data_IF_121710966886
#
_entry.id   IF_121710966886
#
_cell.length_a   1.000
_cell.length_b   1.000
_cell.length_c   1.000
_cell.angle_alpha   90.00
_cell.angle_beta   90.00
_cell.angle_gamma   90.00
#
_symmetry.space_group_name_H-M   'P 1'
#
loop_
_entity.id
_entity.type
_entity.pdbx_description
1 polymer ?
#
# COMPACT_ATOMS: atom_id res chain seq x y z
N UNK A 1 30.21 -1.67 -54.47
CA UNK A 1 29.12 -0.03 -54.58
C UNK A 1 27.88 -0.93 -54.08
N UNK A 2 27.47 -1.59 -54.71
CA UNK A 2 26.24 -1.92 -54.91
C UNK A 2 25.60 -3.21 -53.79
N UNK A 3 27.30 -4.28 -53.64
CA UNK A 3 26.40 -4.71 -51.95
C UNK A 3 26.76 -4.65 -51.18
N UNK A 4 27.38 -3.45 -51.04
CA UNK A 4 27.91 -2.71 -49.74
C UNK A 4 26.50 -2.16 -49.19
N UNK A 5 25.92 -1.45 -50.54
CA UNK A 5 24.31 -1.11 -50.19
C UNK A 5 23.20 -1.92 -49.72
N UNK A 6 23.49 -3.00 -50.18
CA UNK A 6 22.59 -3.98 -49.98
C UNK A 6 23.06 -4.80 -48.07
N UNK A 7 23.95 -4.85 -48.11
CA UNK A 7 24.24 -5.30 -46.22
C UNK A 7 23.87 -4.01 -45.48
N UNK A 8 24.16 -3.01 -45.74
CA UNK A 8 23.97 -1.64 -44.97
C UNK A 8 21.97 -1.53 -45.08
N UNK A 9 21.54 -1.75 -46.22
CA UNK A 9 19.73 -2.15 -45.60
C UNK A 9 19.57 -3.08 -44.83
N UNK A 10 19.82 -4.19 -44.90
CA UNK A 10 19.31 -5.05 -44.40
C UNK A 10 20.05 -5.32 -43.11
N UNK A 11 20.93 -4.62 -42.41
CA UNK A 11 21.48 -4.40 -41.20
C UNK A 11 20.75 -3.27 -40.48
N UNK A 12 20.16 -2.60 -41.20
CA UNK A 12 19.55 -1.36 -40.59
C UNK A 12 17.95 -1.63 -40.60
N UNK A 13 17.54 -2.90 -41.32
CA UNK A 13 16.14 -3.41 -40.72
C UNK A 13 15.98 -4.10 -40.07
N UNK A 14 17.03 -5.03 -40.10
CA UNK A 14 17.35 -6.14 -38.82
C UNK A 14 16.99 -5.30 -37.37
N UNK A 15 18.02 -4.09 -37.06
CA UNK A 15 18.07 -3.43 -36.09
C UNK A 15 16.79 -2.64 -35.48
N UNK A 16 15.89 -1.63 -36.88
CA UNK A 16 14.61 -1.63 -36.89
C UNK A 16 14.11 -2.29 -35.85
N UNK A 17 13.59 -3.65 -36.32
CA UNK A 17 12.64 -4.38 -36.13
C UNK A 17 12.97 -5.29 -34.51
N UNK A 18 14.41 -5.52 -34.61
CA UNK A 18 14.49 -5.99 -33.37
C UNK A 18 14.64 -4.94 -31.55
N UNK A 19 14.56 -3.54 -32.19
CA UNK A 19 14.36 -2.00 -30.98
C UNK A 19 12.92 -1.94 -31.71
N UNK A 20 12.01 -2.30 -32.85
CA UNK A 20 10.79 -1.79 -32.66
C UNK A 20 9.84 -3.01 -31.79
N UNK A 21 10.45 -4.14 -31.86
CA UNK A 21 9.57 -5.13 -30.81
C UNK A 21 9.33 -5.24 -29.58
N UNK A 22 9.79 -4.20 -28.63
CA UNK A 22 9.53 -4.03 -27.49
C UNK A 22 8.02 -3.52 -27.68
N UNK A 23 7.29 -4.41 -27.66
CA UNK A 23 6.04 -4.19 -27.82
C UNK A 23 5.13 -3.32 -26.61
N UNK A 24 4.86 -1.76 -26.49
CA UNK A 24 4.56 -1.50 -25.33
C UNK A 24 3.12 -2.40 -24.48
N UNK A 25 3.57 -2.88 -23.06
CA UNK A 25 2.50 -3.57 -22.33
C UNK A 25 1.24 -3.16 -22.71
N UNK A 26 0.17 -3.63 -22.75
CA UNK A 26 -0.96 -3.04 -23.27
C UNK A 26 -1.77 -2.50 -22.00
N UNK A 27 -2.01 -1.23 -21.64
CA UNK A 27 -2.52 -0.79 -20.43
C UNK A 27 -3.79 -1.82 -19.61
N UNK A 28 -4.38 -2.80 -20.27
CA UNK A 28 -4.22 -4.18 -19.74
C UNK A 28 -3.31 -5.20 -18.65
N UNK A 29 -2.56 -5.26 -19.38
CA UNK A 29 -1.43 -6.47 -18.93
C UNK A 29 -0.79 -5.13 -17.61
N UNK A 30 -0.82 -3.93 -17.49
CA UNK A 30 -0.17 -3.29 -16.89
C UNK A 30 -0.62 -2.99 -15.28
N UNK A 31 -2.29 -3.21 -15.65
CA UNK A 31 -3.47 -3.19 -14.48
C UNK A 31 -2.98 -4.98 -13.57
N UNK A 32 -3.07 -5.51 -14.67
CA UNK A 32 -2.69 -7.26 -14.13
C UNK A 32 -1.85 -7.41 -12.98
N UNK A 33 -0.16 -6.30 -13.63
CA UNK A 33 0.87 -6.36 -13.11
C UNK A 33 0.67 -6.08 -11.44
N UNK A 34 0.22 -4.34 -11.99
CA UNK A 34 0.51 -3.86 -10.08
C UNK A 34 -1.12 -4.42 -9.07
N UNK A 35 -1.79 -5.32 -9.81
CA UNK A 35 -2.62 -6.27 -9.02
C UNK A 35 -1.56 -7.28 -8.55
N UNK A 36 -1.30 -7.88 -9.63
CA UNK A 36 -0.39 -8.46 -8.63
C UNK A 36 1.08 -8.25 -7.60
N UNK A 37 1.59 -6.95 -8.20
CA UNK A 37 2.58 -6.55 -6.75
C UNK A 37 1.57 -6.12 -5.87
N UNK A 38 0.21 -5.46 -5.81
CA UNK A 38 -0.82 -5.23 -4.67
C UNK A 38 -0.57 -6.42 -3.87
N UNK A 39 -0.82 -7.33 -3.98
CA UNK A 39 -0.70 -8.59 -3.46
C UNK A 39 -0.01 -9.33 -2.80
N UNK A 40 1.41 -8.89 -3.40
CA UNK A 40 2.26 -9.57 -2.69
C UNK A 40 2.66 -8.29 -1.93
N UNK A 41 2.58 -7.09 -1.77
CA UNK A 41 3.21 -6.45 -0.87
C UNK A 41 2.41 -6.18 0.35
N UNK A 42 0.82 -7.03 -0.03
CA UNK A 42 -0.15 -7.73 1.27
C UNK A 42 0.24 -8.48 1.81
N UNK A 43 1.68 -9.49 1.07
CA UNK A 43 2.16 -10.42 2.08
C UNK A 43 3.61 -10.25 2.63
N UNK A 44 4.07 -9.24 1.80
CA UNK A 44 5.63 -8.87 2.16
C UNK A 44 5.65 -7.46 2.28
N UNK A 45 4.90 -6.59 3.38
CA UNK A 45 4.43 -5.55 2.89
C UNK A 45 6.39 -4.47 3.53
N UNK A 46 7.29 -5.29 3.91
CA UNK A 46 8.77 -5.11 4.11
C UNK A 46 9.54 -5.06 2.16
N UNK A 47 9.02 -4.96 1.45
CA UNK A 47 9.17 -5.00 -0.06
C UNK A 47 8.52 -3.84 -0.34
N UNK A 48 7.97 -2.85 0.54
CA UNK A 48 7.41 -1.49 -0.45
C UNK A 48 8.31 -0.81 -1.00
N UNK A 49 8.25 -0.31 -2.25
CA UNK A 49 8.86 0.85 -2.16
C UNK A 49 8.37 2.50 -2.70
N UNK A 50 9.06 3.84 -2.58
CA UNK A 50 8.25 4.81 -3.14
C UNK A 50 7.40 5.11 -4.18
N UNK A 51 7.75 3.91 -5.09
CA UNK A 51 6.99 3.84 -6.65
C UNK A 51 5.61 3.14 -6.25
N UNK A 52 5.91 2.07 -5.24
CA UNK A 52 4.43 1.57 -4.78
C UNK A 52 3.07 2.66 -3.96
N UNK A 53 4.14 3.34 -3.46
CA UNK A 53 3.45 4.58 -2.63
C UNK A 53 2.52 5.21 -3.28
N UNK A 54 3.40 5.81 -4.51
CA UNK A 54 2.95 6.91 -5.75
C UNK A 54 2.02 6.31 -6.77
N UNK A 55 2.17 5.10 -6.57
CA UNK A 55 0.91 4.06 -7.71
C UNK A 55 -0.26 3.97 -6.31
N UNK A 56 -0.17 3.60 -5.56
CA UNK A 56 -1.30 3.74 -4.08
C UNK A 56 -1.65 5.14 -4.10
N UNK A 57 -1.29 6.29 -3.91
CA UNK A 57 -1.76 7.57 -3.99
C UNK A 57 -2.70 8.13 -5.67
N UNK A 58 -1.81 7.43 -6.71
CA UNK A 58 -2.25 7.59 -7.84
C UNK A 58 -3.88 7.08 -8.00
N UNK A 59 -3.67 5.57 -7.71
CA UNK A 59 -5.01 4.49 -7.52
C UNK A 59 -6.28 5.28 -6.49
N UNK A 60 -5.94 6.21 -5.34
CA UNK A 60 -7.13 6.73 -5.06
C UNK A 60 -7.14 8.40 -5.18
N UNK A 61 -7.16 8.69 -6.38
CA UNK A 61 -7.06 9.72 -7.37
C UNK A 61 -6.59 10.98 -6.58
N UNK A 62 -5.36 10.90 -6.26
CA UNK A 62 -4.50 11.98 -5.56
C UNK A 62 -4.13 12.47 -6.88
N UNK A 63 -3.74 14.10 -6.63
CA UNK A 63 -2.70 14.53 -8.27
C UNK A 63 -1.85 14.60 -8.09
N UNK A 64 -1.34 14.27 -9.70
CA UNK A 64 0.13 14.07 -9.27
C UNK A 64 1.40 15.07 -8.72
N UNK A 65 1.12 16.50 -9.08
CA UNK A 65 1.64 17.10 -8.16
C UNK A 65 1.63 17.04 -6.62
N UNK A 66 0.26 16.78 -6.21
CA UNK A 66 0.25 16.73 -4.15
C UNK A 66 1.28 15.12 -4.28
N UNK A 67 1.05 14.02 -4.68
CA UNK A 67 1.86 13.07 -4.97
C UNK A 67 3.59 13.11 -4.88
N UNK A 68 4.09 14.00 -5.68
CA UNK A 68 5.18 14.29 -5.60
C UNK A 68 5.97 15.23 -4.46
N UNK A 69 4.96 15.81 -4.10
CA UNK A 69 5.03 16.82 -2.95
C UNK A 69 5.42 15.80 -1.56
N UNK A 70 4.22 14.88 -1.77
CA UNK A 70 4.07 14.11 -0.55
C UNK A 70 5.30 12.90 -0.43
N UNK A 71 5.96 12.85 -1.62
CA UNK A 71 7.01 11.97 -1.81
C UNK A 71 8.23 12.62 -1.47
N UNK A 72 8.43 13.79 -2.06
CA UNK A 72 9.80 14.47 -1.62
C UNK A 72 9.39 15.09 -0.48
N UNK A 73 8.85 15.53 -0.13
CA UNK A 73 8.71 15.29 2.07
C UNK A 73 9.03 14.34 2.47
N UNK A 74 8.58 13.08 2.58
CA UNK A 74 8.55 11.96 3.07
C UNK A 74 9.86 11.75 2.99
N UNK A 75 10.65 11.67 1.74
CA UNK A 75 12.32 11.55 1.58
C UNK A 75 13.00 12.27 2.44
N UNK A 76 12.79 13.75 2.36
CA UNK A 76 13.70 14.84 3.31
C UNK A 76 13.33 14.79 4.91
N UNK A 77 12.03 13.90 5.32
CA UNK A 77 12.26 13.67 6.77
C UNK A 77 12.24 12.25 6.92
N UNK A 78 13.10 11.51 5.97
CA UNK A 78 13.88 9.95 5.97
C UNK A 78 12.49 9.04 6.23
N UNK A 79 11.47 9.02 5.88
CA UNK A 79 9.92 8.56 6.28
C UNK A 79 9.91 7.27 5.93
N UNK A 80 10.56 5.88 6.10
CA UNK A 80 10.42 4.87 5.49
C UNK A 80 9.55 4.08 5.04
N UNK A 81 9.28 3.88 3.47
CA UNK A 81 8.49 3.25 2.75
C UNK A 81 7.60 2.44 3.50
N UNK A 82 7.68 1.37 4.03
CA UNK A 82 6.94 0.44 4.75
C UNK A 82 6.39 1.09 5.81
N UNK A 83 6.72 2.35 6.14
CA UNK A 83 5.69 3.07 7.87
C UNK A 83 4.91 4.12 7.52
N UNK A 84 5.06 4.65 5.58
CA UNK A 84 4.18 4.57 4.53
C UNK A 84 2.97 3.72 4.11
N UNK A 85 3.34 2.71 3.87
CA UNK A 85 2.75 1.52 3.65
C UNK A 85 1.72 1.33 4.92
N UNK A 86 2.20 1.16 6.07
CA UNK A 86 1.40 0.88 6.99
C UNK A 86 0.56 1.61 7.70
N UNK A 87 0.68 2.91 7.42
CA UNK A 87 -0.04 4.07 7.84
C UNK A 87 -1.19 4.34 6.29
N UNK A 88 -0.96 4.23 5.60
CA UNK A 88 -1.68 3.55 4.42
C UNK A 88 -3.01 3.10 4.25
N UNK A 89 -2.80 0.95 4.54
CA UNK A 89 -3.42 0.28 4.91
C UNK A 89 -3.84 0.85 6.77
N UNK A 90 -3.90 1.04 7.39
CA UNK A 90 -4.21 1.65 8.76
C UNK A 90 -5.52 2.87 8.64
N UNK A 91 -5.03 3.51 7.51
CA UNK A 91 -5.53 4.92 7.84
C UNK A 91 -6.18 5.43 7.02
N UNK A 92 -5.93 4.80 5.76
CA UNK A 92 -5.92 5.34 5.10
C UNK A 92 -5.06 6.29 3.89
N UNK A 93 -4.86 6.43 2.44
CA UNK A 93 -4.01 7.34 2.20
C UNK A 93 -4.44 8.39 1.83
N UNK A 94 -5.59 9.01 2.20
CA UNK A 94 -5.83 10.62 2.25
C UNK A 94 -5.27 11.38 3.71
N UNK A 95 -5.34 10.19 4.61
CA UNK A 95 -4.92 10.82 6.09
C UNK A 95 -3.48 10.58 6.02
N UNK A 96 -2.79 9.52 5.41
CA UNK A 96 -1.47 9.73 5.19
C UNK A 96 -0.71 10.81 4.58
N UNK A 97 -1.71 10.98 3.63
CA UNK A 97 -0.86 12.02 3.00
C UNK A 97 -1.43 13.72 3.88
N UNK A 98 -1.96 13.71 4.65
CA UNK A 98 -2.33 15.00 5.07
C UNK A 98 -1.23 15.29 6.52
N UNK A 99 -1.28 13.58 6.94
CA UNK A 99 -0.12 13.70 7.77
C UNK A 99 1.68 14.11 7.68
N UNK A 100 2.07 13.56 6.37
CA UNK A 100 3.10 14.16 5.92
C UNK A 100 3.02 15.35 5.28
N UNK A 101 2.10 15.91 4.25
CA UNK A 101 1.84 17.23 4.03
C UNK A 101 2.17 18.27 5.33
N UNK A 102 1.52 17.74 6.65
CA UNK A 102 2.03 17.86 8.03
C UNK A 102 3.19 18.29 8.60
N UNK A 103 4.17 17.67 8.11
CA UNK A 103 5.44 17.75 8.73
C UNK A 103 5.64 17.06 9.80
N UNK A 104 4.76 15.54 10.05
CA UNK A 104 4.78 14.49 11.04
C UNK A 104 6.24 13.66 11.05
N UNK A 105 7.08 14.16 11.91
CA UNK A 105 8.03 13.13 11.81
C UNK A 105 8.02 11.52 11.71
N UNK A 106 8.96 10.86 11.31
CA UNK A 106 9.15 9.55 11.60
C UNK A 106 8.83 8.39 12.64
N UNK A 107 9.33 9.18 13.84
CA UNK A 107 9.39 8.69 15.08
C UNK A 107 7.46 9.27 15.45
N UNK A 108 7.20 10.11 15.16
CA UNK A 108 5.44 10.19 15.82
C UNK A 108 4.34 9.48 14.91
N UNK A 109 5.30 8.95 13.30
CA UNK A 109 3.93 8.27 12.83
C UNK A 109 4.43 6.94 13.07
N UNK A 110 5.50 6.31 13.81
CA UNK A 110 5.46 5.09 14.59
C UNK A 110 4.98 5.00 15.83
N UNK A 111 4.72 5.96 16.50
CA UNK A 111 4.26 6.40 17.80
C UNK A 111 2.64 5.85 17.55
N UNK A 112 2.30 7.64 16.77
CA UNK A 112 0.67 6.88 16.21
C UNK A 112 0.44 5.36 15.53
N UNK A 113 1.13 4.63 15.13
CA UNK A 113 0.87 3.40 14.30
C UNK A 113 1.18 2.46 15.55
N UNK A 114 1.88 2.28 16.61
CA UNK A 114 2.03 1.59 17.74
C UNK A 114 1.01 1.40 18.40
N UNK A 115 0.07 2.73 19.57
CA UNK A 115 -0.57 2.91 19.85
C UNK A 115 -1.85 2.92 19.03
N UNK A 116 -2.05 2.71 18.09
CA UNK A 116 -2.99 2.42 16.87
C UNK A 116 -4.18 3.54 17.18
N UNK A 117 -3.60 4.88 17.57
CA UNK A 117 -4.11 6.24 17.92
C UNK A 117 -3.81 7.03 16.24
N UNK A 118 -4.76 8.11 16.05
CA UNK A 118 -4.48 8.93 15.12
C UNK A 118 -4.35 10.46 15.81
N UNK A 119 -3.40 10.88 15.40
CA UNK A 119 -3.22 12.30 15.26
C UNK A 119 -4.40 13.50 15.40
N UNK A 120 -4.61 14.92 15.55
CA UNK A 120 -5.70 15.30 15.48
C UNK A 120 -5.93 15.86 14.44
N UNK A 121 -6.55 15.19 13.28
CA UNK A 121 -6.29 15.72 11.69
C UNK A 121 -7.29 16.60 11.50
N UNK A 122 -7.82 17.63 12.26
CA UNK A 122 -8.51 18.85 11.84
C UNK A 122 -7.50 19.98 11.91
N UNK A 123 -6.21 19.71 12.94
CA UNK A 123 -5.47 20.56 13.51
C UNK A 123 -3.81 20.08 12.07
N UNK A 124 -3.85 18.65 11.94
CA UNK A 124 -3.10 18.82 10.89
C UNK A 124 -3.08 18.92 9.26
N UNK A 125 -4.34 18.55 8.91
CA UNK A 125 -5.57 19.66 7.70
C UNK A 125 -4.46 21.10 7.72
N UNK A 126 -5.17 21.77 8.41
CA UNK A 126 -4.68 23.39 8.50
C UNK A 126 -2.97 23.32 7.98
N UNK A 127 -2.42 22.29 9.07
CA UNK A 127 -0.60 22.85 8.36
C UNK A 127 -0.40 22.35 7.31
N UNK A 128 -1.09 21.40 7.05
CA UNK A 128 -1.07 20.82 5.08
C UNK A 128 -1.60 21.89 3.92
N UNK A 129 -2.63 22.41 4.62
CA UNK A 129 -2.97 23.26 3.38
C UNK A 129 -2.14 24.17 3.71
N UNK A 130 -1.60 24.89 4.67
CA UNK A 130 -0.35 25.84 5.11
C UNK A 130 0.53 25.44 4.06
N UNK A 131 0.88 24.10 3.97
CA UNK A 131 1.94 23.62 3.05
C UNK A 131 2.27 23.22 1.80
N UNK A 132 0.46 23.52 1.13
CA UNK A 132 0.30 23.53 -0.14
C UNK A 132 -0.34 22.53 -1.06
N UNK A 133 -1.42 21.53 0.47
CA UNK A 133 -1.97 20.51 0.10
C UNK A 133 -3.38 21.02 -0.50
N UNK A 134 -3.90 20.78 -1.50
CA UNK A 134 -4.98 21.17 -1.90
C UNK A 134 -6.32 21.11 -1.23
N UNK A 135 -7.13 22.01 -0.73
CA UNK A 135 -8.55 21.59 0.52
C UNK A 135 -9.27 20.55 0.20
N UNK A 136 -9.62 20.28 -1.40
CA UNK A 136 -10.68 19.33 -2.15
C UNK A 136 -10.26 17.95 -1.78
N UNK A 137 -9.10 17.76 -1.11
CA UNK A 137 -8.32 16.32 -0.72
C UNK A 137 -8.32 15.99 0.90
N UNK A 138 -7.61 17.21 1.56
CA UNK A 138 -7.81 17.40 3.12
C UNK A 138 -9.64 17.14 3.40
N UNK A 139 -10.22 17.09 2.64
CA UNK A 139 -11.65 16.72 3.23
C UNK A 139 -12.07 15.57 3.50
N UNK A 140 -11.35 14.59 2.12
CA UNK A 140 -11.50 13.36 2.63
C UNK A 140 -11.08 12.53 3.55
N UNK A 141 -9.39 12.78 3.75
CA UNK A 141 -9.11 12.53 4.92
C UNK A 141 -9.73 12.48 6.30
N UNK A 142 -10.00 11.19 7.01
CA UNK A 142 -10.55 11.14 7.97
C UNK A 142 -12.05 10.40 8.01
N UNK A 143 -12.66 10.74 6.95
CA UNK A 143 -13.51 9.17 6.70
C UNK A 143 -13.36 8.07 7.01
N UNK A 144 -13.91 8.20 7.94
CA UNK A 144 -14.02 6.56 8.88
C UNK A 144 -13.52 5.46 7.44
N UNK A 145 -12.91 4.67 7.25
CA UNK A 145 -12.68 3.47 6.36
C UNK A 145 -14.09 2.80 6.30
N UNK A 146 -14.46 3.03 4.94
CA UNK A 146 -16.02 1.92 4.78
C UNK A 146 -15.51 0.74 4.97
N UNK A 147 -15.85 0.10 5.89
CA UNK A 147 -15.32 -1.27 6.01
C UNK A 147 -16.18 -2.03 4.56
N UNK A 148 -14.93 -2.28 3.47
CA UNK A 148 -15.19 -2.64 2.31
C UNK A 148 -15.10 -4.30 2.75
N UNK A 149 -16.50 -4.50 3.00
CA UNK A 149 -17.20 -6.06 3.46
C UNK A 149 -16.88 -6.58 2.05
N UNK A 150 -16.01 -7.89 2.68
CA UNK A 150 -15.69 -8.84 1.25
C UNK A 150 -16.47 -9.47 0.93
N UNK A 151 -17.00 -8.76 -0.80
CA UNK A 151 -18.08 -9.47 -1.28
C UNK A 151 -17.85 -10.40 -0.74
N UNK A 152 -18.95 -11.43 -0.35
CA UNK A 152 -19.09 -12.78 -0.26
C UNK A 152 -18.71 -13.81 -1.33
N UNK A 153 -17.90 -14.43 -1.28
CA UNK A 153 -17.62 -15.49 -2.43
C UNK A 153 -18.87 -16.44 -1.60
N UNK A 154 -19.58 -16.89 -2.92
CA UNK A 154 -20.74 -18.02 -2.62
C UNK A 154 -19.96 -19.02 -2.17
N UNK A 155 -19.96 -19.42 -1.02
CA UNK A 155 -19.11 -21.32 -0.90
C UNK A 155 -19.33 -21.92 -1.70
N UNK A 156 -17.91 -22.30 -1.83
CA UNK A 156 -18.36 -23.94 -2.59
C UNK A 156 -18.34 -24.73 -2.17
N UNK A 157 -19.13 -25.40 -3.04
CA UNK A 157 -19.57 -26.58 -2.03
C UNK A 157 -18.56 -27.59 -1.96
N UNK A 158 -18.06 -27.59 -0.43
CA UNK A 158 -17.16 -28.73 -0.90
C UNK A 158 -17.64 -29.73 1.04
N UNK A 159 -18.70 -30.87 0.41
CA UNK A 159 -19.19 -31.42 1.42
C UNK A 159 -17.84 -32.04 2.60
N UNK A 160 -17.84 -31.79 3.56
CA UNK A 160 -17.50 -33.03 4.88
C UNK A 160 -17.77 -32.12 6.32
N UNK A 161 -19.15 -32.72 6.81
CA UNK A 161 -19.58 -32.94 8.30
C UNK A 161 -18.37 -32.88 8.81
N UNK A 162 -17.40 -32.35 9.25
CA UNK A 162 -16.66 -32.51 10.88
C UNK A 162 -17.53 -32.19 12.12
N UNK A 163 -17.89 -32.87 12.32
CA UNK A 163 -18.43 -32.86 14.09
C UNK A 163 -17.58 -31.91 15.15
N UNK A 164 -18.23 -31.12 15.62
CA UNK A 164 -17.33 -30.21 16.00
C UNK A 164 -17.33 -31.16 17.60
N UNK A 165 -16.33 -31.54 17.81
CA UNK A 165 -15.96 -32.09 19.41
C UNK A 165 -15.38 -30.82 20.46
N UNK A 166 -16.56 -30.65 21.16
CA UNK A 166 -16.47 -29.70 22.17
C UNK A 166 -15.34 -30.02 23.16
N UNK A 167 -13.70 -28.90 23.08
CA UNK A 167 -13.04 -29.40 23.76
C UNK A 167 -12.76 -28.40 24.84
N UNK A 168 -12.92 -28.88 26.02
CA UNK A 168 -13.33 -28.37 27.29
C UNK A 168 -11.70 -27.26 27.45
N UNK A 169 -11.67 -26.06 28.08
CA UNK A 169 -10.77 -25.28 28.24
C UNK A 169 -10.16 -25.89 29.52
N UNK A 170 -8.49 -25.59 29.45
CA UNK A 170 -7.94 -26.02 30.80
C UNK A 170 -8.51 -25.06 32.23
N UNK A 171 -8.96 -25.79 33.09
CA UNK A 171 -9.17 -24.90 34.36
C UNK A 171 -7.61 -24.58 34.64
N UNK A 172 -7.82 -23.21 35.01
CA UNK A 172 -6.90 -22.32 35.50
C UNK A 172 -6.82 -22.41 37.27
N UNK A 173 -6.13 -22.86 37.85
CA UNK A 173 -5.77 -23.36 39.71
C UNK A 173 -5.17 -22.15 39.65
N UNK A 174 -5.88 -21.00 40.57
CA UNK A 174 -4.76 -20.32 41.16
C UNK A 174 -3.39 -21.11 42.11
N UNK A 175 -2.41 -20.20 42.66
CA UNK A 175 -1.22 -20.78 42.88
C UNK A 175 -1.87 -21.06 44.74
N UNK A 176 -1.92 -22.00 45.12
CA UNK A 176 -2.09 -22.59 46.74
C UNK A 176 -3.27 -23.31 47.49
N UNK A 177 -3.49 -24.17 45.99
CA UNK A 177 -4.78 -25.36 46.45
C UNK A 177 -4.45 -26.74 45.17
N UNK A 178 -3.09 -27.45 46.15
CA UNK A 178 -2.61 -28.82 45.67
C UNK A 178 -3.50 -29.11 47.07
N UNK A 179 -4.23 -30.26 46.36
CA UNK A 179 -4.61 -31.63 47.25
C UNK A 179 -3.30 -31.79 47.56
N UNK A 180 -2.52 -32.28 48.75
CA UNK A 180 -1.61 -33.14 49.57
C UNK A 180 -2.62 -34.76 49.46
N UNK A 181 -2.25 -35.25 48.45
CA UNK A 181 -2.47 -36.67 48.88
C UNK A 181 -1.75 -37.39 50.04
N UNK A 182 -2.39 -38.31 50.49
CA UNK A 182 -1.91 -39.19 51.89
C UNK A 182 -1.97 -40.53 50.57
#
# INVERSE_FOLDING_TARGET
>A
MVTLIIVVAIVATTWYVACGASVPSTARSRRHDDERRLRLLEREPERVHTGDLERLMRAHELPEDEIRMVADKAHRQGIKPFTMWMWAKRFDVHTLTVVIAADLSHDELLGHLGNGTLPDLEELRVFAALNGLTTTHVARAGRTPRRVSPRAVPPAAFGSSVSARIRTEPVIHEPGTWPLAG
#
